data_IF_699006977518
#
_entry.id   IF_699006977518
#
_cell.length_a   1.000
_cell.length_b   1.000
_cell.length_c   1.000
_cell.angle_alpha   90.00
_cell.angle_beta   90.00
_cell.angle_gamma   90.00
#
_symmetry.space_group_name_H-M   'P 1'
#
loop_
_entity.id
_entity.type
_entity.pdbx_description
1 polymer ?
#
# COMPACT_ATOMS: atom_id res chain seq x y z
N UNK A 1 19.77 12.55 -7.07
CA UNK A 1 19.28 13.20 -8.26
C UNK A 1 17.98 12.79 -8.76
N UNK A 2 17.35 13.52 -8.42
CA UNK A 2 15.56 13.44 -9.09
C UNK A 2 15.24 13.62 -10.55
N UNK A 3 15.65 12.40 -10.85
CA UNK A 3 15.36 12.18 -12.42
C UNK A 3 13.57 12.60 -12.46
N UNK A 4 13.52 13.77 -13.55
CA UNK A 4 12.18 14.41 -13.81
C UNK A 4 11.64 13.35 -14.35
N UNK A 5 10.46 12.86 -13.98
CA UNK A 5 9.60 11.72 -14.38
C UNK A 5 8.56 12.05 -15.25
N UNK A 6 8.51 12.00 -16.51
CA UNK A 6 7.40 12.72 -17.17
C UNK A 6 6.08 11.65 -17.26
N UNK A 7 5.02 12.42 -17.43
CA UNK A 7 3.60 11.60 -17.48
C UNK A 7 3.89 10.72 -18.68
N UNK A 8 3.54 9.16 -18.76
CA UNK A 8 3.30 8.64 -20.16
C UNK A 8 2.03 9.45 -20.95
N UNK A 9 0.58 9.91 -19.82
CA UNK A 9 -0.15 10.71 -20.78
C UNK A 9 0.55 11.78 -21.92
N UNK A 10 1.31 12.32 -21.21
CA UNK A 10 1.59 13.30 -22.20
C UNK A 10 1.41 14.92 -21.58
N UNK A 11 0.99 14.51 -20.18
CA UNK A 11 0.03 15.73 -19.30
C UNK A 11 1.66 16.64 -18.73
N UNK A 12 2.54 16.43 -18.80
CA UNK A 12 3.45 17.07 -18.20
C UNK A 12 4.09 16.16 -16.61
N UNK A 13 5.22 16.88 -16.17
CA UNK A 13 6.19 16.21 -15.28
C UNK A 13 5.23 15.63 -14.09
N UNK A 14 5.57 14.62 -13.42
CA UNK A 14 5.08 13.76 -12.44
C UNK A 14 5.61 14.01 -11.10
N UNK A 15 5.14 13.87 -9.71
CA UNK A 15 5.41 14.45 -8.86
C UNK A 15 5.29 13.12 -7.85
N UNK A 16 6.08 13.11 -7.17
CA UNK A 16 6.58 11.76 -6.09
C UNK A 16 5.59 12.72 -4.81
N UNK A 17 4.75 11.87 -4.60
CA UNK A 17 4.06 11.80 -3.60
C UNK A 17 4.33 10.67 -2.68
N UNK A 18 5.04 11.11 -1.26
CA UNK A 18 4.96 10.10 0.03
C UNK A 18 4.20 9.77 0.79
N UNK A 19 3.66 8.29 1.04
CA UNK A 19 2.86 8.67 1.57
C UNK A 19 3.15 7.19 2.53
N UNK A 20 3.30 7.62 4.04
CA UNK A 20 3.43 7.20 5.36
C UNK A 20 2.51 6.30 6.03
N UNK A 21 2.45 4.83 5.55
CA UNK A 21 1.32 3.81 5.89
C UNK A 21 1.90 3.55 7.40
N UNK A 22 1.04 4.10 8.04
CA UNK A 22 1.34 3.56 9.99
C UNK A 22 0.58 2.18 10.41
N UNK A 23 -0.22 1.78 9.43
CA UNK A 23 -1.03 0.34 9.73
C UNK A 23 0.26 -0.47 9.48
N UNK A 24 0.90 0.27 8.63
CA UNK A 24 1.87 -1.55 7.94
C UNK A 24 3.50 -1.24 8.36
N UNK A 25 4.10 -2.18 9.03
CA UNK A 25 5.41 -2.22 9.60
C UNK A 25 6.55 -2.42 9.23
N UNK A 26 7.42 -1.92 8.41
CA UNK A 26 8.62 -2.22 7.87
C UNK A 26 9.71 -2.94 8.97
N UNK A 27 10.73 -3.65 8.53
CA UNK A 27 11.30 -4.06 9.50
C UNK A 27 12.63 -2.88 9.54
N UNK A 28 12.85 -1.85 10.59
CA UNK A 28 13.82 -1.25 10.69
C UNK A 28 14.50 -1.10 12.10
N UNK A 29 15.13 -1.80 12.18
CA UNK A 29 15.97 -2.08 13.39
C UNK A 29 16.18 -0.47 14.62
N UNK A 30 16.08 0.20 14.09
CA UNK A 30 16.48 1.00 15.13
C UNK A 30 14.68 1.49 15.73
N UNK A 31 13.79 1.43 14.65
CA UNK A 31 12.31 1.87 14.93
C UNK A 31 11.76 0.73 15.76
N UNK A 32 12.46 -0.55 15.66
CA UNK A 32 12.12 -1.64 16.67
C UNK A 32 12.90 -1.64 18.00
N UNK A 33 14.04 -1.48 18.05
CA UNK A 33 14.63 -1.17 19.68
C UNK A 33 13.57 0.15 19.82
N UNK A 34 13.75 1.58 19.42
CA UNK A 34 12.74 2.23 20.02
C UNK A 34 11.49 1.72 20.62
N UNK A 35 10.67 0.81 19.92
CA UNK A 35 9.31 0.97 20.48
C UNK A 35 9.56 -0.27 21.89
N UNK A 36 10.65 -1.30 21.45
CA UNK A 36 10.91 -2.08 22.48
C UNK A 36 11.54 -1.51 23.91
N UNK A 37 12.10 -0.51 23.52
CA UNK A 37 12.34 0.34 24.53
C UNK A 37 11.74 1.28 25.29
N UNK A 38 10.62 1.47 24.97
CA UNK A 38 9.25 2.60 24.59
C UNK A 38 8.51 1.42 26.12
N UNK A 39 8.47 0.30 26.02
CA UNK A 39 7.58 -0.68 26.68
C UNK A 39 8.06 -0.15 28.51
N UNK A 40 9.01 -0.56 28.65
CA UNK A 40 9.24 -0.51 30.24
C UNK A 40 8.93 0.64 30.98
N UNK A 41 9.03 1.62 30.33
CA UNK A 41 8.46 3.20 30.34
C UNK A 41 7.28 3.30 31.00
N UNK A 42 5.69 2.05 30.24
CA UNK A 42 4.68 2.47 30.59
C UNK A 42 4.32 1.23 31.05
N UNK A 43 4.98 0.29 31.38
CA UNK A 43 4.20 -1.16 31.84
C UNK A 43 4.73 -1.37 33.04
N UNK A 44 6.08 -0.49 33.47
CA UNK A 44 6.94 -1.05 34.98
C UNK A 44 7.78 0.06 34.92
N UNK A 45 7.17 1.03 35.21
CA UNK A 45 7.94 2.96 34.98
C UNK A 45 8.67 2.51 36.56
N UNK A 46 8.58 1.47 37.45
CA UNK A 46 9.01 1.79 38.97
C UNK A 46 10.24 0.39 39.49
N UNK A 47 10.16 -0.45 37.98
CA UNK A 47 11.40 -1.12 38.03
C UNK A 47 12.19 -0.59 37.08
N UNK A 48 12.56 -0.16 36.19
CA UNK A 48 13.13 0.55 35.53
C UNK A 48 14.73 0.55 35.74
N UNK A 49 15.84 -0.17 35.31
CA UNK A 49 17.06 -0.79 35.68
C UNK A 49 18.40 0.64 35.46
N UNK A 50 17.59 1.86 35.54
CA UNK A 50 18.31 3.11 35.30
C UNK A 50 17.81 4.05 36.17
N UNK A 51 18.01 4.34 37.42
CA UNK A 51 17.90 5.60 38.51
C UNK A 51 18.06 7.01 38.13
N UNK A 52 18.38 7.02 36.91
CA UNK A 52 18.65 8.28 36.15
C UNK A 52 17.30 9.18 35.46
N UNK A 53 16.20 8.60 35.08
CA UNK A 53 14.60 8.89 35.13
C UNK A 53 13.84 9.23 36.64
N UNK A 54 13.59 10.65 36.40
CA UNK A 54 12.89 11.38 37.73
C UNK A 54 11.74 9.98 37.69
N UNK A 55 11.11 9.88 38.99
CA UNK A 55 10.15 9.05 39.87
C UNK A 55 8.81 9.52 39.46
N UNK A 56 8.69 10.51 37.97
CA UNK A 56 7.10 11.15 38.16
C UNK A 56 6.85 10.16 37.19
N UNK A 57 5.57 9.44 37.55
CA UNK A 57 5.30 8.56 36.42
C UNK A 57 4.56 9.02 35.02
N UNK A 58 4.52 10.60 35.08
CA UNK A 58 3.49 11.31 33.87
C UNK A 58 4.81 11.70 33.15
N UNK A 59 6.34 11.77 33.32
CA UNK A 59 6.96 12.27 32.92
C UNK A 59 7.88 11.44 31.91
N UNK A 60 7.50 9.58 33.13
CA UNK A 60 8.33 7.95 32.44
C UNK A 60 7.22 7.97 31.36
N UNK A 61 5.59 7.62 31.34
CA UNK A 61 4.78 7.59 30.56
C UNK A 61 5.19 8.05 29.47
N UNK A 62 4.76 9.42 29.59
CA UNK A 62 5.23 10.42 28.10
C UNK A 62 6.48 10.61 27.42
N UNK A 63 7.70 9.75 28.13
CA UNK A 63 8.99 9.48 27.16
C UNK A 63 8.90 7.93 26.56
N UNK A 64 8.03 7.25 27.18
CA UNK A 64 7.44 5.43 26.74
C UNK A 64 6.78 5.96 25.54
N UNK A 65 5.69 6.80 26.04
CA UNK A 65 4.61 6.90 24.73
C UNK A 65 5.36 7.77 23.51
N UNK A 66 6.20 8.61 23.74
CA UNK A 66 7.36 9.18 22.89
C UNK A 66 8.19 8.63 21.80
N UNK A 67 8.48 7.33 22.59
CA UNK A 67 9.83 6.30 21.94
C UNK A 67 8.88 5.24 21.04
N UNK A 68 7.75 5.07 21.69
CA UNK A 68 6.55 4.14 20.94
C UNK A 68 6.10 5.12 19.51
N UNK A 69 6.16 5.87 19.67
CA UNK A 69 5.59 6.43 18.95
C UNK A 69 6.86 7.49 17.69
N UNK A 70 7.75 7.25 18.06
CA UNK A 70 9.22 7.52 17.26
C UNK A 70 9.44 6.39 16.19
N UNK A 71 9.32 5.32 17.28
CA UNK A 71 9.29 4.02 16.94
C UNK A 71 8.58 3.43 16.04
N UNK A 72 7.24 3.59 16.10
CA UNK A 72 6.14 3.25 15.16
C UNK A 72 6.28 4.01 13.78
N UNK A 73 6.76 5.11 13.47
CA UNK A 73 6.87 6.27 12.47
C UNK A 73 8.09 5.80 12.09
N UNK A 74 9.06 5.06 12.56
CA UNK A 74 10.44 5.00 11.71
C UNK A 74 10.11 3.73 11.28
N UNK A 75 9.68 2.74 12.16
CA UNK A 75 9.25 1.42 11.35
C UNK A 75 7.65 1.37 10.19
N UNK A 76 6.82 2.76 10.35
CA UNK A 76 5.75 2.65 9.59
C UNK A 76 6.59 2.45 7.91
N UNK A 77 5.62 1.95 7.35
CA UNK A 77 6.28 2.05 5.92
C UNK A 77 6.28 3.54 4.95
N UNK A 78 7.02 3.55 4.45
CA UNK A 78 7.21 4.90 3.51
C UNK A 78 6.93 4.59 1.89
N UNK A 79 5.93 4.03 0.99
CA UNK A 79 6.04 4.78 -0.14
C UNK A 79 6.49 5.82 -0.68
N UNK A 80 7.13 5.89 -2.16
CA UNK A 80 7.09 6.96 -3.04
C UNK A 80 6.09 6.58 -4.31
N UNK A 81 5.30 6.97 -4.55
CA UNK A 81 4.14 6.91 -5.88
C UNK A 81 4.47 7.72 -6.13
N UNK A 82 4.23 7.83 -7.63
CA UNK A 82 4.86 9.02 -8.63
C UNK A 82 3.11 9.63 -8.97
N UNK A 83 2.80 10.65 -9.15
CA UNK A 83 1.66 11.12 -9.47
C UNK A 83 1.67 12.20 -10.65
N UNK A 84 0.70 12.30 -11.33
CA UNK A 84 0.33 13.83 -12.62
C UNK A 84 -0.59 14.49 -11.71
N UNK A 85 -0.24 15.62 -11.56
CA UNK A 85 -1.26 16.63 -10.80
C UNK A 85 -2.33 16.94 -12.03
N UNK A 86 -2.16 16.88 -13.23
CA UNK A 86 -2.61 17.07 -14.23
C UNK A 86 -3.99 16.05 -14.62
N UNK A 87 -3.31 14.95 -14.85
CA UNK A 87 -4.52 13.77 -15.71
C UNK A 87 -4.61 12.92 -14.24
N UNK A 88 -4.20 13.63 -12.61
CA UNK A 88 -4.38 12.07 -11.52
C UNK A 88 -3.80 11.09 -11.68
N UNK A 89 -3.26 10.55 -13.18
CA UNK A 89 -2.67 9.20 -13.00
C UNK A 89 -1.32 8.99 -12.11
N UNK A 90 -0.90 7.67 -11.67
CA UNK A 90 -0.28 7.45 -10.60
C UNK A 90 0.74 6.30 -11.43
N UNK A 91 1.72 6.27 -11.31
CA UNK A 91 3.03 5.20 -11.43
C UNK A 91 3.22 4.84 -9.96
N UNK A 92 3.18 3.50 -10.07
CA UNK A 92 3.55 2.22 -8.99
C UNK A 92 4.95 1.51 -9.58
N UNK A 93 6.23 1.76 -8.45
CA UNK A 93 7.49 1.16 -8.80
C UNK A 93 7.21 0.09 -7.96
N UNK A 94 8.17 -1.33 -8.61
CA UNK A 94 8.43 -2.36 -8.07
C UNK A 94 7.78 -2.49 -6.21
N UNK A 95 8.89 -1.54 -5.42
CA UNK A 95 8.06 -1.29 -4.05
C UNK A 95 7.11 -1.32 -3.68
N UNK A 96 5.77 -0.71 -4.30
CA UNK A 96 5.18 -0.05 -3.65
C UNK A 96 3.98 -0.89 -4.56
N UNK A 97 4.33 -2.01 -6.13
CA UNK A 97 3.18 -2.95 -6.20
C UNK A 97 3.55 -3.78 -5.51
N UNK A 98 4.34 -4.31 -4.71
CA UNK A 98 4.65 -5.53 -3.72
C UNK A 98 4.03 -5.03 -2.56
N UNK A 99 3.81 -3.98 -2.03
CA UNK A 99 3.28 -3.57 -1.04
C UNK A 99 1.83 -3.23 -0.77
N UNK A 100 1.77 -2.79 -2.28
CA UNK A 100 -0.22 -2.48 -2.27
C UNK A 100 -1.00 -3.43 -2.71
N UNK A 101 -0.38 -4.77 -3.38
CA UNK A 101 -0.86 -5.22 -4.06
C UNK A 101 -0.39 -6.61 -2.99
N UNK A 102 0.14 -6.39 -1.73
CA UNK A 102 0.23 -7.40 -1.11
C UNK A 102 -1.24 -8.22 -0.81
N UNK A 103 -0.83 -9.33 -0.51
CA UNK A 103 -2.41 -9.69 -0.07
C UNK A 103 -2.36 -9.76 1.18
N UNK A 104 -3.67 -10.01 2.24
CA UNK A 104 -3.90 -9.09 3.18
C UNK A 104 -2.16 -9.82 4.39
N UNK A 105 -2.34 -9.02 5.65
CA UNK A 105 -1.49 -8.98 6.29
C UNK A 105 -1.32 -10.25 6.73
N UNK A 106 -2.12 -11.40 6.96
CA UNK A 106 -2.07 -12.78 7.52
C UNK A 106 -1.96 -13.86 5.92
N UNK A 107 -1.20 -13.41 4.97
CA UNK A 107 -1.05 -13.89 3.95
C UNK A 107 -2.13 -15.19 3.58
N UNK A 108 -3.40 -14.69 3.95
CA UNK A 108 -4.43 -16.02 3.76
C UNK A 108 -4.75 -15.07 2.08
N UNK A 109 -4.55 -14.26 1.57
CA UNK A 109 -5.16 -13.32 0.35
C UNK A 109 -4.23 -13.80 -0.50
N UNK A 110 -4.33 -14.31 -1.92
CA UNK A 110 -3.36 -14.65 -2.74
C UNK A 110 -2.69 -13.22 -3.13
N UNK A 111 -1.47 -13.62 -3.65
CA UNK A 111 -0.36 -12.18 -3.80
C UNK A 111 -0.89 -11.72 -5.56
N UNK A 112 -1.58 -10.74 -5.15
CA UNK A 112 -2.35 -9.91 -6.52
C UNK A 112 -1.24 -9.12 -7.51
N UNK A 113 0.05 -9.06 -6.73
CA UNK A 113 1.29 -8.37 -7.64
C UNK A 113 1.60 -9.96 -8.32
N UNK A 114 2.20 -10.44 -8.16
CA UNK A 114 2.14 -11.91 -8.78
C UNK A 114 0.97 -12.11 -9.54
N UNK A 115 -0.12 -12.24 -9.77
CA UNK A 115 -0.58 -12.07 -10.81
C UNK A 115 -0.75 -11.20 -12.13
N UNK A 116 -0.63 -10.29 -11.44
CA UNK A 116 -0.42 -9.16 -12.59
C UNK A 116 0.86 -9.00 -13.21
N UNK A 117 1.74 -9.25 -12.65
CA UNK A 117 3.37 -9.54 -13.16
C UNK A 117 3.28 -10.85 -14.55
N UNK A 118 2.36 -11.67 -13.95
CA UNK A 118 2.11 -12.95 -14.77
C UNK A 118 1.45 -12.48 -16.18
N UNK A 119 0.01 -11.82 -15.80
CA UNK A 119 -0.61 -11.02 -16.94
C UNK A 119 -0.06 -10.39 -17.49
N UNK A 120 1.10 -9.51 -16.82
CA UNK A 120 1.90 -8.33 -18.11
C UNK A 120 2.58 -9.50 -19.01
N UNK A 121 3.56 -10.69 -18.46
CA UNK A 121 4.25 -11.36 -19.00
C UNK A 121 3.58 -12.09 -20.55
N UNK A 122 2.11 -12.38 -19.99
CA UNK A 122 1.39 -13.13 -21.06
C UNK A 122 0.62 -12.14 -21.90
N UNK A 123 0.36 -11.12 -21.64
CA UNK A 123 -0.16 -10.32 -22.62
C UNK A 123 0.96 -9.77 -23.99
N UNK A 124 0.21 -9.99 -25.06
CA UNK A 124 0.25 -9.77 -26.03
C UNK A 124 -0.59 -7.83 -26.68
N UNK A 125 -1.44 -7.67 -26.06
CA UNK A 125 -1.76 -6.18 -25.63
C UNK A 125 -0.82 -5.14 -25.54
N UNK A 126 -0.14 -4.15 -26.89
CA UNK A 126 0.74 -3.19 -26.52
C UNK A 126 0.02 -2.34 -26.14
N UNK A 127 0.26 -1.16 -25.08
CA UNK A 127 -0.59 0.10 -24.58
C UNK A 127 0.01 1.07 -25.81
N UNK A 128 -0.61 2.37 -25.59
CA UNK A 128 -0.48 3.21 -26.45
C UNK A 128 0.40 4.07 -25.52
N UNK A 129 1.08 3.85 -24.37
CA UNK A 129 1.66 4.93 -23.43
C UNK A 129 3.17 3.94 -23.36
N UNK A 130 4.62 5.03 -23.69
CA UNK A 130 5.44 4.26 -23.24
C UNK A 130 5.90 4.22 -22.13
N UNK A 131 7.01 3.73 -21.45
CA UNK A 131 7.83 3.08 -20.09
C UNK A 131 8.22 4.73 -20.16
N UNK A 132 8.11 4.96 -19.05
CA UNK A 132 9.32 6.29 -18.83
C UNK A 132 10.77 6.00 -18.56
N UNK A 133 10.88 5.10 -18.13
CA UNK A 133 12.00 4.18 -17.84
C UNK A 133 13.30 3.94 -18.97
N UNK A 134 12.39 2.62 -19.68
CA UNK A 134 12.95 2.41 -20.81
C UNK A 134 13.05 2.74 -22.18
N UNK A 135 11.79 3.51 -22.35
CA UNK A 135 11.27 4.07 -23.42
C UNK A 135 10.31 3.38 -24.38
N UNK A 136 10.48 1.41 -24.06
CA UNK A 136 9.73 0.92 -24.83
C UNK A 136 7.99 1.02 -24.67
N UNK A 137 6.83 0.62 -25.08
CA UNK A 137 5.68 0.69 -25.16
C UNK A 137 4.97 -0.29 -23.94
N UNK A 138 4.06 0.06 -23.11
CA UNK A 138 3.73 -0.88 -21.89
C UNK A 138 2.95 -2.07 -22.49
N UNK A 139 3.23 -3.16 -21.70
CA UNK A 139 2.03 -3.99 -21.89
C UNK A 139 0.43 -3.72 -21.08
N UNK A 140 -0.98 -3.85 -22.03
CA UNK A 140 -1.80 -3.14 -21.43
C UNK A 140 -2.63 -5.19 -21.39
N UNK A 141 -3.18 -4.68 -20.09
CA UNK A 141 -4.02 -5.44 -19.33
C UNK A 141 -4.92 -5.55 -18.70
N UNK A 142 -6.22 -6.63 -18.67
CA UNK A 142 -7.37 -6.10 -18.19
C UNK A 142 -7.79 -7.16 -16.84
N UNK A 143 -7.72 -6.42 -15.60
CA UNK A 143 -7.65 -7.40 -14.62
C UNK A 143 -9.15 -7.32 -13.52
N UNK A 144 -10.10 -8.32 -14.18
CA UNK A 144 -11.60 -8.76 -13.46
C UNK A 144 -10.99 -8.87 -11.87
N UNK A 145 -12.01 -7.80 -11.32
CA UNK A 145 -12.06 -7.50 -9.89
C UNK A 145 -13.67 -8.00 -9.29
N UNK A 146 -13.64 -8.34 -8.42
CA UNK A 146 -15.04 -8.28 -7.12
C UNK A 146 -14.70 -7.50 -6.25
N UNK A 147 -15.26 -6.26 -5.93
CA UNK A 147 -15.31 -5.62 -5.08
C UNK A 147 -16.16 -6.19 -3.87
N UNK A 148 -15.54 -6.67 -3.02
CA UNK A 148 -16.02 -7.36 -1.74
C UNK A 148 -16.50 -6.21 -0.57
N UNK A 149 -16.85 -4.82 -0.81
CA UNK A 149 -17.05 -3.56 -0.04
C UNK A 149 -18.34 -4.08 0.59
N UNK A 150 -18.22 -4.32 1.97
CA UNK A 150 -20.28 -4.60 2.54
C UNK A 150 -20.92 -3.27 2.45
N UNK A 151 -21.56 -3.26 1.69
CA UNK A 151 -22.89 -2.26 1.97
C UNK A 151 -23.65 -3.07 3.58
N UNK A 152 -23.32 -1.88 4.53
CA UNK A 152 -23.97 -2.35 5.82
C UNK A 152 -25.32 -2.50 5.63
N UNK A 153 -26.26 -3.63 5.47
CA UNK A 153 -27.88 -3.67 5.52
C UNK A 153 -28.09 -3.27 6.63
N UNK A 154 -28.48 -1.83 7.06
CA UNK A 154 -29.11 -1.42 8.59
C UNK A 154 -30.11 -2.54 9.22
N UNK A 155 -30.77 -3.39 8.77
CA UNK A 155 -32.14 -4.01 8.87
C UNK A 155 -31.68 -5.81 9.05
N UNK A 156 -30.67 -5.99 9.37
CA UNK A 156 -30.66 -7.76 9.42
C UNK A 156 -29.96 -8.18 10.57
N UNK A 157 -30.55 -8.80 11.30
CA UNK A 157 -29.83 -9.79 12.95
C UNK A 157 -28.40 -10.09 12.68
N UNK A 158 -27.22 -9.89 12.62
CA UNK A 158 -25.79 -9.96 13.04
C UNK A 158 -25.30 -11.38 12.69
N UNK A 159 -26.30 -12.85 12.03
CA UNK A 159 -25.45 -14.07 12.64
C UNK A 159 -25.66 -14.65 11.16
N UNK A 160 -26.47 -14.32 10.79
CA UNK A 160 -26.50 -15.12 9.01
C UNK A 160 -26.82 -14.39 8.18
N UNK A 161 -26.12 -12.68 8.08
CA UNK A 161 -25.51 -12.40 6.84
C UNK A 161 -24.53 -12.26 5.80
N UNK A 162 -23.40 -12.81 6.93
CA UNK A 162 -22.27 -13.16 6.00
C UNK A 162 -22.07 -13.54 4.33
N UNK A 163 -23.22 -14.36 4.31
CA UNK A 163 -22.87 -14.53 2.68
C UNK A 163 -23.79 -14.58 2.15
N UNK A 164 -24.48 -13.90 2.36
CA UNK A 164 -25.98 -13.50 1.12
C UNK A 164 -26.24 -12.37 1.19
N UNK A 165 -25.38 -10.90 1.19
CA UNK A 165 -25.48 -9.80 1.40
C UNK A 165 -24.02 -9.12 0.80
N UNK A 166 -23.38 -10.40 0.40
CA UNK A 166 -22.20 -9.71 -0.45
C UNK A 166 -22.30 -9.34 -2.02
N UNK A 167 -22.79 -8.03 -2.12
CA UNK A 167 -23.21 -7.65 -3.98
C UNK A 167 -22.04 -7.64 -4.00
N UNK A 168 -21.45 -8.70 -4.48
CA UNK A 168 -20.24 -8.22 -5.90
C UNK A 168 -20.03 -7.81 -6.23
N UNK A 169 -19.64 -6.37 -6.75
CA UNK A 169 -19.64 -5.77 -8.25
C UNK A 169 -18.57 -6.35 -9.11
N UNK A 170 -18.40 -7.16 -9.98
CA UNK A 170 -17.88 -7.08 -10.76
C UNK A 170 -17.18 -6.13 -11.50
N UNK A 171 -15.77 -5.75 -11.73
CA UNK A 171 -15.59 -5.20 -12.31
C UNK A 171 -14.27 -5.06 -12.99
N UNK A 172 -13.70 -4.45 -14.33
CA UNK A 172 -12.61 -4.74 -14.68
C UNK A 172 -11.32 -3.31 -14.44
N UNK A 173 -10.42 -3.71 -13.87
CA UNK A 173 -9.82 -2.92 -14.17
C UNK A 173 -8.57 -2.52 -14.89
N UNK A 174 -8.55 -1.49 -16.27
CA UNK A 174 -7.46 -1.43 -17.13
C UNK A 174 -6.31 -0.94 -16.36
N UNK A 175 -4.97 -1.68 -16.33
CA UNK A 175 -3.91 -1.18 -16.34
C UNK A 175 -3.04 -1.46 -17.47
N UNK A 176 -1.55 -0.54 -17.37
CA UNK A 176 -0.68 -0.40 -18.27
C UNK A 176 0.28 -0.77 -17.56
N UNK A 177 1.41 -1.84 -17.57
CA UNK A 177 2.81 -1.76 -17.33
C UNK A 177 3.99 -2.34 -18.39
N UNK A 178 4.78 -2.42 -17.39
CA UNK A 178 5.94 -2.45 -18.04
C UNK A 178 6.85 -3.77 -17.00
N UNK A 179 7.16 -4.94 -17.53
CA UNK A 179 7.35 -6.15 -17.38
C UNK A 179 8.97 -5.97 -17.04
N UNK A 180 10.08 -5.13 -17.87
CA UNK A 180 11.34 -5.31 -17.56
C UNK A 180 11.49 -4.00 -16.63
N UNK A 181 10.81 -3.44 -16.50
CA UNK A 181 11.16 -1.84 -15.80
C UNK A 181 10.19 -2.57 -13.84
N UNK A 182 9.34 -3.29 -14.15
CA UNK A 182 8.62 -3.73 -12.91
C UNK A 182 7.38 -2.15 -12.62
N UNK A 183 7.15 -1.78 -13.49
CA UNK A 183 6.31 -0.31 -12.95
C UNK A 183 4.64 -0.55 -13.75
N UNK A 184 3.59 -0.32 -12.85
CA UNK A 184 2.22 -0.10 -13.44
C UNK A 184 1.74 1.24 -13.27
N UNK A 185 1.54 1.85 -14.64
CA UNK A 185 0.94 2.79 -14.72
C UNK A 185 -0.85 3.22 -14.99
N UNK A 186 -1.42 3.57 -13.96
CA UNK A 186 -2.82 3.74 -13.77
C UNK A 186 -3.09 5.12 -14.15
N UNK A 187 -3.85 5.31 -15.08
CA UNK A 187 -4.51 6.60 -15.82
C UNK A 187 -5.37 7.08 -14.76
N UNK A 188 -5.94 6.64 -14.24
CA UNK A 188 -6.79 7.46 -12.97
C UNK A 188 -6.04 7.32 -11.43
N UNK A 189 -6.13 7.12 -10.33
CA UNK A 189 -5.78 7.48 -9.03
C UNK A 189 -6.48 6.29 -8.56
N UNK A 190 -7.85 6.38 -8.88
CA UNK A 190 -9.25 5.57 -8.33
C UNK A 190 -8.87 4.45 -8.61
N UNK A 191 -8.53 3.88 -9.72
CA UNK A 191 -8.94 2.61 -9.94
C UNK A 191 -6.91 1.42 -9.42
N UNK A 192 -6.27 2.67 -9.02
CA UNK A 192 -5.04 1.89 -8.04
C UNK A 192 -5.64 1.49 -6.95
N UNK A 193 -6.96 2.88 -6.31
CA UNK A 193 -7.28 2.39 -4.79
C UNK A 193 -8.13 1.10 -5.37
N UNK A 194 -8.90 1.08 -5.79
CA UNK A 194 -9.86 -0.48 -6.28
C UNK A 194 -9.47 -1.47 -5.96
N UNK A 195 -7.60 -1.64 -6.65
CA UNK A 195 -7.01 -2.97 -7.16
C UNK A 195 -6.78 -2.92 -5.57
N UNK A 196 -5.82 -2.04 -4.74
CA UNK A 196 -5.09 -2.07 -3.26
C UNK A 196 -5.64 -2.30 -2.54
N UNK A 197 -7.22 -1.84 -2.29
CA UNK A 197 -8.16 -2.34 -1.24
C UNK A 197 -7.82 -3.94 -0.99
N UNK A 198 -7.89 -4.08 0.65
CA UNK A 198 -8.04 -5.53 1.05
C UNK A 198 -9.55 -6.52 0.82
N UNK A 199 -10.17 -5.71 0.77
CA UNK A 199 -11.88 -6.24 0.20
C UNK A 199 -12.11 -6.48 -0.97
N UNK A 200 -10.96 -6.39 -1.95
CA UNK A 200 -10.76 -6.92 -3.51
C UNK A 200 -10.23 -8.11 -4.17
N UNK A 201 -11.08 -8.86 -4.82
CA UNK A 201 -10.66 -10.17 -5.11
C UNK A 201 -10.48 -10.47 -6.19
N UNK A 202 -9.08 -10.57 -7.32
CA UNK A 202 -9.07 -11.33 -8.16
C UNK A 202 -9.64 -12.21 -9.02
N UNK A 203 -10.40 -12.42 -9.70
CA UNK A 203 -11.14 -13.42 -10.34
C UNK A 203 -10.08 -14.07 -11.36
N UNK A 204 -9.61 -15.43 -11.26
CA UNK A 204 -9.19 -16.49 -11.73
C UNK A 204 -10.11 -16.34 -12.73
N UNK A 205 -9.66 -16.43 -14.20
CA UNK A 205 -10.31 -17.06 -15.51
C UNK A 205 -9.77 -18.03 -15.89
#
# INVERSE_FOLDING_TARGET
MSAEVQCPAGCGLMDYKTKRNMKIRVFDPLGYAMMIAGIPFIAAPDDLPFDFFPSNLIVNTGIGVGLLVLGTRRASLVTTDLRCNTCTGVILESKSIDQKLKGDLLGLSENKAEYIRTALSSSTEESEYACPDCGEKMSHIRVPIEDGSHRPNLLVPDIVEDIQNLSTVSRVVKIDGCEGCDMLWFKKAKREKLLSNDSTIILKT
#
